data_IF_042148221582
#
_entry.id   IF_042148221582
#
_cell.length_a   1.000
_cell.length_b   1.000
_cell.length_c   1.000
_cell.angle_alpha   90.00
_cell.angle_beta   90.00
_cell.angle_gamma   90.00
#
_symmetry.space_group_name_H-M   'P 1'
#
loop_
_entity.id
_entity.type
_entity.pdbx_description
1 polymer ?
#
# COMPACT_ATOMS: atom_id res chain seq x y z
N UNK A 1 10.36 25.30 2.43
CA UNK A 1 8.74 25.23 2.72
C UNK A 1 7.87 23.91 1.76
N UNK A 2 8.12 23.92 0.27
CA UNK A 2 7.44 22.79 -0.55
C UNK A 2 8.56 21.47 -0.56
N UNK A 3 9.49 21.46 -0.03
CA UNK A 3 10.12 20.12 -0.10
C UNK A 3 9.48 19.12 1.43
N UNK A 4 9.94 20.01 2.42
CA UNK A 4 9.49 20.22 3.57
C UNK A 4 7.93 19.59 3.68
N UNK A 5 6.93 19.97 2.90
CA UNK A 5 5.62 19.51 3.03
C UNK A 5 5.52 17.98 2.27
N UNK A 6 6.18 17.58 1.00
CA UNK A 6 6.47 16.77 0.53
C UNK A 6 6.90 15.62 1.34
N UNK A 7 8.08 15.99 1.83
CA UNK A 7 8.77 14.63 2.76
C UNK A 7 8.23 15.00 3.85
N UNK A 8 6.68 15.37 4.50
CA UNK A 8 6.07 15.28 5.53
C UNK A 8 5.18 13.98 5.22
N UNK A 9 4.24 14.51 3.89
CA UNK A 9 3.83 13.55 3.26
C UNK A 9 4.31 11.73 3.15
N UNK A 10 5.74 12.23 2.47
CA UNK A 10 5.90 10.81 2.59
C UNK A 10 6.24 10.08 3.87
N UNK A 11 7.23 10.82 4.69
CA UNK A 11 7.22 10.07 6.24
C UNK A 11 5.81 9.93 6.75
N UNK A 12 4.54 10.39 6.50
CA UNK A 12 2.74 9.50 6.98
C UNK A 12 2.86 8.17 6.20
N UNK A 13 3.91 8.35 4.55
CA UNK A 13 3.13 6.98 4.01
C UNK A 13 3.99 6.28 4.44
N UNK A 14 5.04 6.51 4.80
CA UNK A 14 6.40 5.20 5.50
C UNK A 14 5.58 5.08 7.31
N UNK A 15 5.41 5.89 8.08
CA UNK A 15 4.44 5.80 9.24
C UNK A 15 3.38 4.51 9.14
N UNK A 16 2.50 4.96 7.83
CA UNK A 16 1.47 4.25 7.42
C UNK A 16 1.68 2.49 7.10
N UNK A 17 2.88 2.52 6.12
CA UNK A 17 3.18 1.52 5.74
C UNK A 17 4.09 0.67 6.82
N UNK A 18 4.53 1.13 7.82
CA UNK A 18 5.01 0.21 8.79
C UNK A 18 4.31 -0.06 9.86
N UNK A 19 3.10 0.94 10.52
CA UNK A 19 2.12 0.40 11.64
C UNK A 19 1.17 -0.09 11.03
N UNK A 20 0.32 0.06 9.82
CA UNK A 20 -0.15 -0.84 8.92
C UNK A 20 0.80 -2.30 8.38
N UNK A 21 0.68 -2.93 9.18
CA UNK A 21 1.57 -4.44 9.45
C UNK A 21 1.14 -5.28 7.89
N UNK A 22 0.23 -4.61 7.05
CA UNK A 22 -0.45 -4.86 5.28
C UNK A 22 1.21 -5.68 4.48
N UNK A 23 2.53 -4.89 4.75
CA UNK A 23 3.52 -5.17 4.29
C UNK A 23 4.61 -5.84 5.24
N UNK A 24 4.57 -6.11 6.52
CA UNK A 24 5.24 -7.20 6.96
C UNK A 24 4.56 -8.10 8.21
N UNK A 25 4.63 -9.64 7.38
CA UNK A 25 5.56 -10.57 7.58
C UNK A 25 4.37 -11.48 8.74
N UNK A 26 3.79 -12.39 7.99
CA UNK A 26 3.87 -13.71 7.68
C UNK A 26 2.82 -14.34 6.72
N UNK A 27 2.80 -14.97 5.41
CA UNK A 27 2.49 -15.61 4.53
C UNK A 27 1.11 -16.38 5.27
N UNK A 28 1.78 -17.22 6.37
CA UNK A 28 1.52 -18.08 7.22
C UNK A 28 0.66 -18.01 7.99
N UNK A 29 0.61 -16.77 8.84
CA UNK A 29 -0.39 -16.15 10.28
C UNK A 29 -0.90 -14.95 10.02
N UNK A 30 -1.64 -14.97 8.37
CA UNK A 30 -2.50 -13.67 8.34
C UNK A 30 -3.90 -14.26 7.98
N UNK A 31 -4.39 -13.25 9.15
CA UNK A 31 -5.97 -13.46 9.26
C UNK A 31 -6.69 -12.18 8.32
N UNK A 32 -7.03 -12.69 7.21
CA UNK A 32 -7.23 -12.15 5.95
C UNK A 32 -8.30 -11.20 6.09
N UNK A 33 -9.14 -10.87 7.08
CA UNK A 33 -9.87 -9.67 7.40
C UNK A 33 -9.03 -8.95 7.54
N UNK A 34 -8.06 -8.96 8.37
CA UNK A 34 -6.99 -7.70 8.62
C UNK A 34 -6.25 -7.15 7.74
N UNK A 35 -5.68 -8.38 6.54
CA UNK A 35 -5.06 -7.75 5.32
C UNK A 35 -5.94 -6.56 4.88
N UNK A 36 -7.46 -7.49 4.59
CA UNK A 36 -8.37 -6.46 3.64
C UNK A 36 -8.39 -4.97 4.26
N UNK A 37 -8.70 -5.00 5.61
CA UNK A 37 -8.67 -3.55 6.42
C UNK A 37 -7.53 -3.23 6.07
N UNK A 38 -6.36 -3.69 6.48
CA UNK A 38 -5.28 -2.55 6.32
C UNK A 38 -4.78 -2.67 4.99
N UNK A 39 -5.39 -2.94 3.86
CA UNK A 39 -5.52 -2.48 2.16
C UNK A 39 -6.51 -1.35 1.65
N UNK A 40 -7.85 -1.82 2.58
CA UNK A 40 -8.67 -0.47 2.66
C UNK A 40 -8.48 1.18 2.90
N UNK A 41 -7.74 0.73 3.99
CA UNK A 41 -7.23 1.97 5.01
C UNK A 41 -5.79 2.69 3.90
N UNK A 42 -4.70 1.75 3.47
CA UNK A 42 -3.97 2.01 2.88
C UNK A 42 -4.27 2.55 1.38
N UNK A 43 -5.44 2.37 0.78
CA UNK A 43 -6.08 2.96 -0.31
C UNK A 43 -6.57 4.46 0.14
N UNK A 44 -7.29 4.46 1.60
CA UNK A 44 -7.83 5.46 1.85
C UNK A 44 -6.98 6.56 2.00
N UNK A 45 -5.61 6.15 3.04
CA UNK A 45 -4.31 7.23 3.06
C UNK A 45 -3.83 7.53 1.69
N UNK A 46 -3.71 6.58 0.65
CA UNK A 46 -2.60 7.17 -0.60
C UNK A 46 -3.67 8.07 -1.35
N UNK A 47 -5.33 7.93 -1.24
CA UNK A 47 -6.39 8.86 -2.18
C UNK A 47 -5.98 10.20 -1.13
N UNK A 48 -6.36 10.47 0.27
CA UNK A 48 -5.62 11.68 0.61
C UNK A 48 -4.06 12.33 0.52
N UNK A 49 -3.54 11.70 0.42
CA UNK A 49 -2.34 11.76 0.28
C UNK A 49 -1.45 12.81 -1.13
N UNK A 50 -2.69 12.01 -1.99
CA UNK A 50 -2.69 12.36 -3.54
C UNK A 50 -3.37 13.76 -3.81
N UNK A 51 -4.20 13.64 -2.68
CA UNK A 51 -5.22 15.40 -2.88
C UNK A 51 -4.10 16.41 -1.79
N UNK A 52 -3.19 16.14 -1.13
CA UNK A 52 -1.58 16.57 -0.50
C UNK A 52 -0.92 17.14 -1.58
N UNK A 53 -0.60 15.90 -2.17
CA UNK A 53 0.31 16.74 -3.34
C UNK A 53 -0.46 17.38 -4.52
N UNK A 54 0.75 18.92 -4.56
CA UNK A 54 0.34 20.02 -5.87
C UNK A 54 0.80 19.55 -6.83
N UNK A 55 2.52 19.59 -6.36
CA UNK A 55 3.66 19.68 -7.70
C UNK A 55 4.86 18.90 -7.95
N UNK A 56 4.12 17.45 -7.60
CA UNK A 56 5.19 16.16 -7.98
C UNK A 56 5.02 15.15 -8.64
N UNK A 57 4.66 15.45 -9.81
CA UNK A 57 4.38 14.27 -10.56
C UNK A 57 5.37 12.89 -10.39
N UNK A 58 6.50 13.16 -9.83
CA UNK A 58 7.17 11.38 -9.25
C UNK A 58 6.56 11.21 -8.65
N UNK A 59 6.32 12.12 -7.04
CA UNK A 59 5.75 11.25 -6.25
C UNK A 59 4.14 10.62 -6.38
N UNK A 60 3.31 11.87 -7.12
CA UNK A 60 2.05 11.31 -7.28
C UNK A 60 2.03 10.06 -8.76
N UNK A 61 2.78 9.81 -9.02
CA UNK A 61 3.21 8.19 -9.90
C UNK A 61 2.79 7.45 -9.04
N UNK A 62 4.19 7.37 -7.70
CA UNK A 62 4.52 6.46 -7.83
C UNK A 62 3.50 5.63 -6.23
N UNK A 63 2.42 7.00 -5.64
CA UNK A 63 1.17 7.40 -4.49
C UNK A 63 0.10 6.28 -5.36
N UNK A 64 0.20 7.00 -6.55
CA UNK A 64 -1.23 6.24 -7.97
C UNK A 64 -0.82 4.64 -7.94
N UNK A 65 0.69 4.40 -7.92
CA UNK A 65 1.51 2.84 -8.09
C UNK A 65 1.07 1.74 -6.99
N UNK A 66 1.37 2.58 -5.46
CA UNK A 66 1.20 1.80 -4.40
C UNK A 66 -0.45 1.84 -4.06
N UNK A 67 -1.52 2.90 -4.56
CA UNK A 67 -2.83 2.57 -4.82
C UNK A 67 -3.51 1.40 -5.24
N UNK A 68 -2.91 1.49 -6.51
CA UNK A 68 -3.22 0.54 -7.80
C UNK A 68 -2.53 -1.01 -7.68
N UNK A 69 -1.32 -0.96 -6.43
CA UNK A 69 -1.33 -2.76 -6.38
C UNK A 69 -2.23 -2.82 -5.26
N UNK A 70 -2.62 -2.40 -4.27
CA UNK A 70 -3.96 -2.63 -3.35
C UNK A 70 -5.34 -2.55 -4.15
N UNK A 71 -5.61 -2.18 -5.52
CA UNK A 71 -6.73 -1.85 -5.52
C UNK A 71 -6.76 -3.61 -6.01
N UNK A 72 -5.74 -3.73 -6.89
CA UNK A 72 -5.36 -4.97 -8.16
C UNK A 72 -5.74 -6.14 -6.82
N UNK A 73 -5.31 -6.28 -6.13
CA UNK A 73 -5.08 -7.67 -4.61
C UNK A 73 -6.46 -7.59 -4.51
N UNK A 74 -7.10 -6.35 -4.15
CA UNK A 74 -8.51 -6.61 -3.38
C UNK A 74 -9.71 -7.49 -4.75
N UNK A 75 -9.28 -6.58 -5.59
CA UNK A 75 -10.15 -6.91 -7.05
C UNK A 75 -9.89 -8.40 -7.31
N UNK A 76 -8.39 -9.25 -7.27
CA UNK A 76 -8.63 -10.44 -7.93
C UNK A 76 -8.07 -11.48 -6.92
N UNK A 77 -8.59 -11.35 -5.25
CA UNK A 77 -8.57 -12.03 -4.15
C UNK A 77 -9.69 -11.76 -3.49
N UNK A 78 -10.42 -10.86 -3.19
CA UNK A 78 -11.75 -10.75 -2.39
C UNK A 78 -12.57 -10.54 -3.48
N UNK A 79 -13.93 -10.53 -3.11
CA UNK A 79 -15.18 -10.46 -3.48
C UNK A 79 -16.28 -11.01 -2.64
N UNK A 80 -16.33 -10.72 -1.33
CA UNK A 80 -17.62 -10.68 -0.44
C UNK A 80 -17.30 -9.83 0.57
N UNK A 81 -18.44 -9.18 0.93
CA UNK A 81 -18.60 -8.23 2.01
C UNK A 81 -18.50 -8.64 3.46
N UNK A 82 -18.13 -9.86 3.54
CA UNK A 82 -17.51 -10.31 4.90
C UNK A 82 -16.52 -10.88 5.23
N UNK A 83 -15.58 -10.39 4.17
CA UNK A 83 -13.96 -10.97 4.47
C UNK A 83 -13.56 -12.37 4.13
N UNK A 84 -14.53 -13.31 3.49
CA UNK A 84 -13.85 -14.79 2.98
C UNK A 84 -13.24 -13.80 1.79
N UNK A 85 -12.30 -15.05 1.30
CA UNK A 85 -11.97 -15.13 0.37
C UNK A 85 -12.06 -15.72 -1.46
N UNK A 86 -12.58 -15.37 -2.07
CA UNK A 86 -13.07 -16.30 -3.06
C UNK A 86 -12.47 -17.03 -4.20
N UNK A 87 -11.02 -17.15 -3.90
CA UNK A 87 -10.03 -18.07 -4.42
C UNK A 87 -9.83 -18.71 -3.16
N UNK A 88 -8.71 -19.91 -3.39
CA UNK A 88 -7.76 -20.82 -2.54
C UNK A 88 -6.98 -19.98 -2.08
N UNK A 89 -6.22 -20.17 -0.67
CA UNK A 89 -5.55 -19.20 0.14
C UNK A 89 -4.03 -19.06 -0.89
N UNK A 90 -3.60 -20.42 -1.03
CA UNK A 90 -2.49 -20.28 -2.08
C UNK A 90 -2.54 -18.99 -3.28
N UNK A 91 -3.69 -19.02 -3.82
CA UNK A 91 -4.32 -17.91 -4.60
C UNK A 91 -3.83 -16.36 -4.33
N UNK A 92 -4.35 -16.22 -2.77
CA UNK A 92 -4.15 -14.99 -2.13
C UNK A 92 -3.09 -14.50 -2.00
N UNK A 93 -2.19 -15.72 -1.45
CA UNK A 93 -0.83 -15.69 -0.28
C UNK A 93 0.00 -15.17 -1.86
N UNK A 94 -0.02 -15.52 -2.98
CA UNK A 94 0.77 -15.88 -4.31
C UNK A 94 0.58 -14.18 -4.70
N UNK A 95 -1.03 -13.58 -4.90
CA UNK A 95 -1.27 -12.47 -4.85
C UNK A 95 -0.86 -11.20 -4.06
N UNK A 96 -0.78 -11.88 -2.54
CA UNK A 96 -0.31 -10.59 -1.56
C UNK A 96 1.13 -10.32 -1.44
N UNK A 97 1.92 -11.45 -2.26
CA UNK A 97 3.69 -11.68 -2.67
C UNK A 97 3.68 -10.61 -3.94
N UNK A 98 2.98 -10.70 -4.67
CA UNK A 98 2.91 -9.58 -5.93
C UNK A 98 3.52 -8.30 -5.41
N UNK A 99 1.85 -8.07 -4.72
CA UNK A 99 1.67 -6.65 -4.20
C UNK A 99 2.77 -6.13 -3.27
N UNK A 100 3.38 -7.16 -2.01
CA UNK A 100 4.14 -6.71 -1.59
C UNK A 100 5.60 -6.49 -2.08
N UNK A 101 6.10 -7.14 -3.27
CA UNK A 101 6.98 -6.86 -4.30
C UNK A 101 6.99 -5.51 -5.14
N UNK A 102 5.75 -5.33 -5.70
CA UNK A 102 5.55 -4.20 -6.28
C UNK A 102 5.62 -2.87 -5.33
N UNK A 103 4.87 -3.06 -4.40
CA UNK A 103 4.89 -1.75 -2.50
C UNK A 103 6.33 -1.55 -2.47
N UNK A 104 7.05 -2.85 -2.42
CA UNK A 104 8.13 -2.51 -1.64
C UNK A 104 9.27 -1.83 -2.59
N UNK A 105 9.86 -1.99 -3.51
CA UNK A 105 9.85 -1.04 -4.37
C UNK A 105 10.00 0.18 -4.56
N UNK A 106 8.28 0.36 -4.64
CA UNK A 106 7.92 1.93 -4.79
C UNK A 106 8.67 2.49 -3.22
N UNK A 107 8.54 1.92 -2.39
CA UNK A 107 9.02 2.25 -1.02
C UNK A 107 10.45 2.91 -1.00
N UNK A 108 11.27 1.70 -1.66
CA UNK A 108 12.57 1.65 -1.47
C UNK A 108 13.09 2.86 -2.55
N UNK A 109 12.00 3.08 -3.17
CA UNK A 109 12.53 4.44 -4.40
C UNK A 109 12.65 5.43 -3.45
N UNK A 110 11.00 5.68 -3.01
CA UNK A 110 10.63 7.08 -2.33
C UNK A 110 12.34 7.46 -0.73
N UNK A 111 12.15 6.45 -0.01
CA UNK A 111 13.12 6.30 0.97
C UNK A 111 14.24 6.64 0.46
N UNK A 112 15.01 6.20 -0.43
CA UNK A 112 16.09 7.25 -1.19
C UNK A 112 15.93 8.91 -2.00
N UNK A 113 14.91 8.99 -2.61
CA UNK A 113 14.70 10.18 -2.78
C UNK A 113 13.79 11.53 -1.60
N UNK A 114 13.36 10.86 -0.84
CA UNK A 114 13.15 12.12 0.06
C UNK A 114 12.99 12.15 1.74
N UNK A 115 13.88 10.90 2.01
CA UNK A 115 14.56 10.79 3.55
C UNK A 115 16.19 10.59 3.85
N UNK A 116 16.80 10.53 2.38
CA UNK A 116 18.84 10.82 2.58
C UNK A 116 18.94 12.61 2.87
#
# INVERSE_FOLDING_TARGET
MRLEHNAKVVAQVFDILANKRSLHHSVYMENWPHVIQSLKDLRSEMTRALGEITDDDRLRKDLTAIRAAAINFMKNVIVEEDGWLRRSEDHANMHLEIMREEIGSIVHRLARTYIV
#
